data_IF_017123383921
#
_entry.id   IF_017123383921
#
_cell.length_a   1.000
_cell.length_b   1.000
_cell.length_c   1.000
_cell.angle_alpha   90.00
_cell.angle_beta   90.00
_cell.angle_gamma   90.00
#
_symmetry.space_group_name_H-M   'P 1'
#
loop_
_entity.id
_entity.type
_entity.pdbx_description
1 polymer ?
#
# COMPACT_ATOMS: atom_id res chain seq x y z
N UNK A 1 -8.51 -5.60 29.03
CA UNK A 1 -9.46 -5.30 28.11
C UNK A 1 -8.81 -5.19 26.96
N UNK A 2 -8.43 -5.93 25.41
CA UNK A 2 -7.71 -5.63 24.15
C UNK A 2 -8.88 -5.39 23.74
N UNK A 3 -8.58 -3.57 23.46
CA UNK A 3 -9.70 -2.45 22.54
C UNK A 3 -9.57 -2.75 21.37
N UNK A 4 -10.28 -3.60 20.83
CA UNK A 4 -10.68 -4.12 19.69
C UNK A 4 -10.81 -2.77 18.84
N UNK A 5 -9.99 -1.98 18.17
CA UNK A 5 -10.65 -0.95 17.50
C UNK A 5 -11.93 -0.98 16.55
N UNK A 6 -12.65 0.31 16.67
CA UNK A 6 -13.48 -0.14 15.16
C UNK A 6 -13.23 -0.42 13.54
N UNK A 7 -13.48 -1.11 12.93
CA UNK A 7 -12.74 -1.41 11.33
C UNK A 7 -12.62 0.14 10.84
N UNK A 8 -13.52 0.87 10.89
CA UNK A 8 -13.32 2.20 10.33
C UNK A 8 -11.95 3.00 11.09
N UNK A 9 -11.84 3.11 12.28
CA UNK A 9 -10.69 3.96 12.44
C UNK A 9 -9.44 2.97 12.43
N UNK A 10 -8.96 1.67 11.89
CA UNK A 10 -8.17 1.05 11.23
C UNK A 10 -7.73 1.66 9.82
N UNK A 11 -8.95 1.60 9.47
CA UNK A 11 -9.16 1.89 7.88
C UNK A 11 -8.26 3.04 7.41
N UNK A 12 -8.67 4.56 8.29
CA UNK A 12 -8.74 5.47 8.50
C UNK A 12 -6.90 5.72 8.99
N UNK A 13 -6.10 5.16 10.08
CA UNK A 13 -5.55 5.53 10.13
C UNK A 13 -4.53 4.89 9.55
N UNK A 14 -4.71 3.38 8.63
CA UNK A 14 -4.14 2.26 7.82
C UNK A 14 -3.89 3.76 6.48
N UNK A 15 -5.14 4.41 6.15
CA UNK A 15 -4.64 5.56 4.74
C UNK A 15 -4.14 6.54 5.11
N UNK A 16 -4.38 7.62 6.39
CA UNK A 16 -3.48 8.24 6.84
C UNK A 16 -1.80 7.94 6.48
N UNK A 17 -1.57 6.84 6.98
CA UNK A 17 -0.13 6.32 6.88
C UNK A 17 0.60 5.97 6.03
N UNK A 18 -0.21 5.51 5.25
CA UNK A 18 0.01 5.17 3.61
C UNK A 18 0.19 6.73 2.68
N UNK A 19 -1.26 7.10 3.05
CA UNK A 19 -0.54 8.85 2.36
C UNK A 19 0.79 9.53 2.71
N UNK A 20 1.27 9.58 4.00
CA UNK A 20 1.76 9.96 5.05
C UNK A 20 3.59 9.61 3.74
N UNK A 21 3.57 7.74 3.75
CA UNK A 21 4.64 7.34 3.21
C UNK A 21 4.61 7.37 1.41
N UNK A 22 3.61 7.55 0.55
CA UNK A 22 3.61 7.73 -0.59
C UNK A 22 3.64 9.59 -0.94
N UNK A 23 3.56 10.47 0.05
CA UNK A 23 4.47 11.81 0.30
C UNK A 23 5.45 11.82 0.40
N UNK A 24 6.39 11.12 1.43
CA UNK A 24 7.56 11.17 1.59
C UNK A 24 8.30 10.70 0.66
N UNK A 25 7.74 9.46 -0.28
CA UNK A 25 8.18 8.60 -1.27
C UNK A 25 8.26 9.38 -2.61
N UNK A 26 7.50 10.43 -3.01
CA UNK A 26 7.50 11.35 -3.87
C UNK A 26 8.19 12.22 -4.18
N UNK A 27 8.33 13.13 -2.47
CA UNK A 27 9.75 14.02 -2.27
C UNK A 27 10.92 13.61 -2.25
N UNK A 28 10.97 12.10 -2.03
CA UNK A 28 12.36 11.84 -2.05
C UNK A 28 12.40 11.70 -4.01
N UNK A 29 11.76 10.80 -4.88
CA UNK A 29 11.50 10.26 -5.75
C UNK A 29 12.17 11.83 -7.04
N UNK A 30 11.08 12.90 -6.32
CA UNK A 30 11.37 14.19 -7.16
C UNK A 30 12.99 14.41 -6.50
N UNK A 31 12.97 14.48 -5.70
CA UNK A 31 14.98 15.03 -5.42
C UNK A 31 15.78 14.13 -5.68
N UNK A 32 15.56 12.55 -5.90
CA UNK A 32 16.86 11.90 -6.29
C UNK A 32 16.69 11.32 -7.97
N UNK A 33 15.72 11.71 -8.48
CA UNK A 33 15.13 11.21 -9.84
C UNK A 33 16.44 11.56 -11.13
N UNK A 34 16.24 13.58 -10.67
CA UNK A 34 17.01 14.11 -11.43
C UNK A 34 18.50 14.10 -11.44
N UNK A 35 18.77 13.66 -10.08
CA UNK A 35 20.50 13.54 -9.83
C UNK A 35 21.04 12.20 -10.31
N UNK A 36 20.04 11.21 -10.25
CA UNK A 36 20.11 9.82 -10.91
C UNK A 36 20.71 10.13 -12.50
N UNK A 37 19.48 10.38 -12.79
CA UNK A 37 19.24 11.42 -14.40
C UNK A 37 20.72 11.63 -15.06
N UNK A 38 20.97 12.56 -13.97
CA UNK A 38 21.59 13.43 -14.36
C UNK A 38 23.54 13.06 -14.79
N UNK A 39 23.46 12.47 -13.20
CA UNK A 39 24.86 12.11 -12.86
C UNK A 39 25.26 10.89 -13.48
N UNK A 40 24.50 9.78 -13.92
CA UNK A 40 25.18 8.81 -14.70
C UNK A 40 25.01 8.76 -16.35
N UNK A 41 24.70 9.63 -17.15
CA UNK A 41 24.98 9.28 -18.47
C UNK A 41 26.20 8.74 -19.04
N UNK A 42 27.21 9.03 -18.42
CA UNK A 42 28.80 8.47 -18.57
C UNK A 42 28.38 6.77 -17.87
N UNK A 43 27.78 6.21 -16.77
CA UNK A 43 28.27 5.00 -16.22
C UNK A 43 26.93 3.86 -16.38
N UNK A 44 25.95 4.70 -16.80
CA UNK A 44 24.39 3.49 -17.36
C UNK A 44 24.24 3.69 -19.15
N UNK A 45 23.75 2.68 -19.31
CA UNK A 45 23.73 2.50 -20.78
C UNK A 45 22.16 3.10 -21.09
N UNK A 46 22.07 3.69 -21.79
CA UNK A 46 20.30 4.70 -22.29
C UNK A 46 19.68 4.33 -22.82
N UNK A 47 20.05 2.23 -22.76
CA UNK A 47 19.21 1.61 -22.80
C UNK A 47 18.58 1.43 -21.32
N UNK A 48 19.68 1.46 -19.81
CA UNK A 48 18.69 1.41 -18.85
C UNK A 48 18.00 2.53 -18.58
N UNK A 49 18.75 3.57 -18.69
CA UNK A 49 18.17 5.10 -18.01
C UNK A 49 16.61 5.44 -18.00
N UNK A 50 16.10 4.52 -19.60
CA UNK A 50 14.86 4.71 -19.35
C UNK A 50 13.76 4.01 -18.84
N UNK A 51 14.60 2.90 -18.13
CA UNK A 51 13.69 1.96 -16.95
C UNK A 51 13.71 2.27 -15.70
N UNK A 52 14.97 3.62 -15.03
CA UNK A 52 14.81 4.37 -13.86
C UNK A 52 13.29 4.47 -13.32
N UNK A 53 12.60 5.21 -13.92
CA UNK A 53 11.80 6.30 -14.13
C UNK A 53 10.29 5.40 -13.73
N UNK A 54 10.14 4.16 -14.81
CA UNK A 54 9.47 3.48 -14.07
C UNK A 54 9.98 2.02 -13.09
N UNK A 55 11.04 2.29 -12.75
CA UNK A 55 11.31 1.40 -11.38
C UNK A 55 11.39 2.14 -10.14
N UNK A 56 10.74 3.65 -10.13
CA UNK A 56 10.74 4.26 -9.06
C UNK A 56 9.29 4.55 -8.96
N UNK A 57 8.69 4.33 -10.20
CA UNK A 57 6.87 4.51 -9.32
C UNK A 57 6.49 2.55 -9.65
N UNK A 58 7.03 2.26 -10.07
CA UNK A 58 6.76 0.42 -9.46
C UNK A 58 6.76 0.32 -7.81
N UNK A 59 8.11 0.86 -7.30
CA UNK A 59 8.09 0.12 -5.88
C UNK A 59 7.27 0.82 -5.04
N UNK A 60 6.21 1.76 -4.86
CA UNK A 60 5.20 2.50 -4.09
C UNK A 60 4.15 1.33 -4.41
N UNK A 61 3.92 1.11 -5.89
CA UNK A 61 2.62 0.27 -6.16
C UNK A 61 2.83 -1.16 -5.80
N UNK A 62 4.04 -1.76 -5.86
CA UNK A 62 4.03 -3.26 -5.24
C UNK A 62 4.22 -2.69 -3.82
N UNK A 63 4.95 -1.80 -2.99
CA UNK A 63 4.60 -1.65 -1.58
C UNK A 63 3.23 -2.16 -1.11
N UNK A 64 2.10 -1.55 -1.98
CA UNK A 64 0.88 -1.09 -1.72
C UNK A 64 0.22 -2.67 -1.92
N UNK A 65 0.39 -2.98 -2.68
CA UNK A 65 -0.54 -4.06 -3.84
C UNK A 65 -0.40 -5.22 -2.95
N UNK A 66 1.19 -5.80 -2.47
CA UNK A 66 1.69 -7.04 -1.89
C UNK A 66 2.00 -7.05 -0.15
N UNK A 67 1.86 -5.78 0.47
CA UNK A 67 2.54 -5.59 1.63
C UNK A 67 1.16 -4.95 2.70
N UNK A 68 0.62 -3.86 1.74
CA UNK A 68 -0.16 -3.19 2.40
C UNK A 68 -1.40 -3.04 2.49
N UNK A 69 -2.12 -3.91 1.14
CA UNK A 69 -3.74 -4.10 0.98
C UNK A 69 -3.70 -5.30 1.68
N UNK A 70 -2.86 -6.46 1.65
CA UNK A 70 -3.34 -7.69 2.64
C UNK A 70 -3.09 -7.61 3.74
N UNK A 71 -2.24 -6.86 4.46
CA UNK A 71 -2.06 -6.26 6.25
C UNK A 71 -3.64 -6.06 6.58
N UNK A 72 -4.17 -4.55 5.90
CA UNK A 72 -5.23 -3.90 6.20
C UNK A 72 -6.30 -4.85 5.97
N UNK A 73 -6.30 -5.88 5.00
CA UNK A 73 -7.31 -6.91 4.98
C UNK A 73 -7.77 -7.37 6.49
N UNK A 74 -6.19 -8.08 6.36
CA UNK A 74 -6.22 -9.23 7.53
C UNK A 74 -6.94 -8.21 8.92
N UNK A 75 -6.39 -7.16 9.42
CA UNK A 75 -7.08 -6.44 10.24
C UNK A 75 -8.42 -5.83 9.87
N UNK A 76 -8.85 -5.78 8.98
CA UNK A 76 -10.04 -5.25 8.58
C UNK A 76 -11.27 -6.47 8.99
N UNK A 77 -10.65 -7.59 8.65
CA UNK A 77 -11.23 -8.97 8.57
C UNK A 77 -11.16 -9.48 10.05
N UNK A 78 -10.25 -9.44 11.05
CA UNK A 78 -10.50 -9.81 12.05
C UNK A 78 -10.70 -8.69 12.98
N UNK A 79 -11.07 -7.31 13.01
CA UNK A 79 -11.82 -6.52 13.34
C UNK A 79 -13.46 -6.51 13.11
N UNK A 80 -14.20 -6.58 12.37
CA UNK A 80 -14.96 -7.29 11.44
C UNK A 80 -15.69 -8.38 12.16
N UNK A 81 -14.85 -9.11 12.19
CA UNK A 81 -15.19 -10.44 12.93
C UNK A 81 -15.29 -10.31 14.56
N UNK A 82 -15.04 -9.66 15.00
CA UNK A 82 -15.06 -8.62 16.77
C UNK A 82 -15.92 -7.74 16.89
N UNK A 83 -16.70 -7.29 15.71
CA UNK A 83 -17.72 -6.35 15.97
C UNK A 83 -18.86 -7.05 15.18
N UNK A 84 -19.90 -7.48 15.44
CA UNK A 84 -20.96 -7.98 15.10
C UNK A 84 -21.89 -7.32 14.62
N UNK A 85 -22.21 -6.03 15.03
CA UNK A 85 -23.39 -5.18 14.28
C UNK A 85 -23.25 -4.11 13.98
N UNK A 86 -23.99 -3.97 12.90
CA UNK A 86 -23.92 -2.92 11.47
C UNK A 86 -23.90 -3.19 10.00
N UNK A 87 -24.36 -2.35 9.22
CA UNK A 87 -23.54 -2.69 7.70
C UNK A 87 -22.55 -2.32 7.62
N UNK A 88 -21.82 -1.84 8.22
CA UNK A 88 -20.35 -1.72 8.26
C UNK A 88 -19.89 -3.28 8.48
N UNK A 89 -20.09 -3.62 8.92
CA UNK A 89 -19.02 -5.13 9.24
C UNK A 89 -19.42 -5.83 8.01
N UNK A 90 -20.43 -5.98 7.17
CA UNK A 90 -20.06 -6.59 5.30
C UNK A 90 -19.71 -5.81 4.65
N UNK A 91 -19.63 -4.44 4.76
CA UNK A 91 -18.43 -3.65 3.73
C UNK A 91 -17.00 -4.39 3.84
N UNK A 92 -16.65 -3.83 5.45
CA UNK A 92 -15.33 -4.24 5.53
C UNK A 92 -14.95 -5.74 5.31
N UNK A 93 -15.90 -6.57 5.50
CA UNK A 93 -15.22 -8.16 5.37
C UNK A 93 -15.82 -8.57 3.60
N UNK A 94 -16.47 -7.93 2.40
CA UNK A 94 -16.20 -7.81 1.31
C UNK A 94 -15.26 -7.10 0.88
N UNK A 95 -14.82 -6.12 1.25
CA UNK A 95 -12.99 -5.47 1.15
C UNK A 95 -12.05 -6.46 1.27
N UNK A 96 -12.13 -6.99 2.38
CA UNK A 96 -10.73 -7.93 2.77
C UNK A 96 -10.92 -9.14 1.95
N UNK A 97 -12.06 -9.62 1.97
CA UNK A 97 -12.63 -10.85 0.93
C UNK A 97 -12.04 -10.32 -0.77
N UNK A 98 -12.71 -9.51 -1.12
CA UNK A 98 -12.01 -9.05 -2.59
C UNK A 98 -10.25 -8.95 -2.56
N UNK A 99 -9.78 -8.27 -1.86
CA UNK A 99 -8.17 -8.03 -1.03
C UNK A 99 -7.66 -9.39 -1.67
N UNK A 100 -8.21 -10.53 -0.66
CA UNK A 100 -7.79 -12.01 -0.50
C UNK A 100 -7.89 -12.49 -1.71
N UNK A 101 -9.02 -12.27 -2.47
CA UNK A 101 -9.15 -12.99 -3.92
C UNK A 101 -8.17 -12.89 -5.29
N UNK A 102 -7.87 -11.21 -4.60
CA UNK A 102 -6.70 -10.77 -6.27
C UNK A 102 -5.82 -11.37 -5.45
N UNK A 103 -5.01 -11.51 -4.35
CA UNK A 103 -3.90 -12.12 -4.14
C UNK A 103 -3.96 -13.44 -3.46
N UNK A 104 -5.03 -13.92 -4.19
CA UNK A 104 -5.10 -15.85 -4.51
C UNK A 104 -4.60 -16.65 -3.22
N UNK A 105 -4.90 -15.57 -2.12
CA UNK A 105 -5.33 -15.98 -1.07
C UNK A 105 -6.75 -16.84 -0.67
N UNK A 106 -6.93 -18.26 -1.13
CA UNK A 106 -8.25 -18.65 -0.84
C UNK A 106 -7.34 -19.74 0.28
N UNK A 107 -8.09 -19.19 1.64
CA UNK A 107 -8.65 -19.85 2.99
C UNK A 107 -9.44 -21.14 2.57
#
# INVERSE_FOLDING_TARGET
MNVTRKPVHIFFTEHLLYSAYMFVWVMLAVYFAPKLLARYPSVLPPEVGIWVLPALTMLPIIAVLYFWLPFSAIRLWYAAGNHHEGFGQYAWRAYAAVVFGFLGIWG
#
